data_IF_375578620227
#
_entry.id   IF_375578620227
#
_cell.length_a   1.000
_cell.length_b   1.000
_cell.length_c   1.000
_cell.angle_alpha   90.00
_cell.angle_beta   90.00
_cell.angle_gamma   90.00
#
_symmetry.space_group_name_H-M   'P 1'
#
loop_
_entity.id
_entity.type
_entity.pdbx_description
1 polymer ?
#
# COMPACT_ATOMS: atom_id res chain seq x y z
N UNK A 1 18.58 -25.79 -32.54
CA UNK A 1 17.20 -25.15 -31.40
C UNK A 1 17.21 -24.09 -30.31
N UNK A 2 17.63 -22.86 -31.15
CA UNK A 2 18.43 -22.22 -29.93
C UNK A 2 16.52 -21.50 -29.03
N UNK A 3 15.59 -21.64 -29.34
CA UNK A 3 14.09 -21.01 -28.88
C UNK A 3 14.37 -22.35 -27.34
N UNK A 4 14.17 -23.19 -27.67
CA UNK A 4 14.12 -24.63 -26.77
C UNK A 4 14.96 -23.99 -25.51
N UNK A 5 16.35 -23.80 -25.89
CA UNK A 5 16.96 -23.61 -25.21
C UNK A 5 16.86 -21.84 -23.73
N UNK A 6 16.10 -21.38 -24.41
CA UNK A 6 15.69 -20.10 -23.81
C UNK A 6 14.40 -20.41 -23.16
N UNK A 7 13.48 -21.37 -23.83
CA UNK A 7 12.49 -21.74 -22.75
C UNK A 7 12.76 -22.66 -21.77
N UNK A 8 13.86 -23.31 -21.63
CA UNK A 8 13.81 -24.46 -20.54
C UNK A 8 15.22 -23.34 -19.58
N UNK A 9 15.68 -22.15 -19.85
CA UNK A 9 16.12 -21.08 -19.06
C UNK A 9 15.34 -20.25 -18.18
N UNK A 10 14.40 -20.15 -19.27
CA UNK A 10 13.11 -19.42 -18.69
C UNK A 10 12.29 -19.84 -17.19
N UNK A 11 11.76 -21.21 -17.64
CA UNK A 11 11.45 -21.87 -16.49
C UNK A 11 12.25 -22.39 -15.57
N UNK A 12 13.32 -22.42 -15.67
CA UNK A 12 14.47 -22.87 -14.62
C UNK A 12 13.97 -21.35 -13.33
N UNK A 13 14.13 -20.47 -14.12
CA UNK A 13 14.27 -19.15 -13.56
C UNK A 13 13.06 -18.77 -13.00
N UNK A 14 11.96 -18.89 -13.29
CA UNK A 14 10.89 -19.04 -12.79
C UNK A 14 10.49 -20.09 -11.51
N UNK A 15 11.01 -21.13 -11.42
CA UNK A 15 11.17 -21.85 -11.07
C UNK A 15 12.20 -21.82 -9.11
N UNK A 16 13.14 -21.05 -9.60
CA UNK A 16 14.57 -20.55 -8.50
C UNK A 16 13.12 -19.44 -7.87
N UNK A 17 12.43 -18.36 -9.13
CA UNK A 17 11.60 -17.68 -8.02
C UNK A 17 10.90 -18.34 -6.85
N UNK A 18 9.82 -19.75 -7.62
CA UNK A 18 8.87 -19.68 -6.94
C UNK A 18 9.24 -20.75 -5.56
N UNK A 19 10.73 -21.18 -5.89
CA UNK A 19 10.81 -21.55 -4.53
C UNK A 19 12.11 -20.33 -3.62
N UNK A 20 12.31 -19.35 -3.82
CA UNK A 20 12.26 -18.07 -3.15
C UNK A 20 11.80 -17.72 -2.57
N UNK A 21 10.23 -17.16 -3.60
CA UNK A 21 9.18 -16.56 -2.66
C UNK A 21 8.54 -17.67 -1.77
N UNK A 22 8.65 -17.19 -0.08
CA UNK A 22 7.27 -17.69 0.47
C UNK A 22 5.80 -17.43 -0.05
N UNK A 23 5.33 -18.17 -0.94
CA UNK A 23 4.24 -18.19 -1.24
C UNK A 23 2.88 -17.25 -0.69
N UNK A 24 2.55 -16.00 -1.12
CA UNK A 24 1.39 -15.58 -0.56
C UNK A 24 0.57 -16.09 -1.46
N UNK A 25 -0.09 -17.30 -1.01
CA UNK A 25 -1.60 -17.54 -1.44
C UNK A 25 -2.72 -16.16 -1.88
N UNK A 26 -2.84 -16.26 -3.02
CA UNK A 26 -4.01 -15.70 -3.25
C UNK A 26 -4.80 -16.16 -2.83
N UNK A 27 -5.53 -15.53 -1.29
CA UNK A 27 -7.11 -15.83 -1.05
C UNK A 27 -6.77 -14.43 0.34
N UNK A 28 -7.07 -13.08 -0.18
CA UNK A 28 -7.66 -12.42 0.85
C UNK A 28 -7.30 -12.77 2.51
N UNK A 29 -6.32 -12.29 2.97
CA UNK A 29 -5.55 -12.20 4.34
C UNK A 29 -4.80 -11.60 4.51
N UNK A 30 -5.12 -10.12 5.35
CA UNK A 30 -4.35 -9.17 5.30
C UNK A 30 -2.93 -9.63 5.79
N UNK A 31 -2.11 -8.92 5.25
CA UNK A 31 -0.27 -9.09 5.82
C UNK A 31 -0.63 -8.73 7.36
N UNK A 32 -0.43 -10.14 8.52
CA UNK A 32 0.11 -9.68 9.82
C UNK A 32 -0.32 -9.04 10.93
N UNK A 33 -0.95 -9.09 11.17
CA UNK A 33 -1.41 -7.72 12.63
C UNK A 33 -0.90 -6.84 12.88
N UNK A 34 -0.77 -5.99 11.54
CA UNK A 34 0.01 -4.48 11.84
C UNK A 34 -0.62 -4.42 13.06
N UNK A 35 -0.13 -4.24 13.90
CA UNK A 35 -0.42 -3.56 15.85
C UNK A 35 -1.27 -2.36 15.56
N UNK A 36 -3.11 -2.64 15.46
CA UNK A 36 -3.93 -1.58 15.15
C UNK A 36 -3.61 -0.40 15.81
N UNK A 37 -2.81 0.38 14.96
CA UNK A 37 -2.34 1.53 15.03
C UNK A 37 -3.64 2.99 15.12
N UNK A 38 -4.68 2.05 15.46
CA UNK A 38 -6.29 2.36 15.81
C UNK A 38 -6.20 2.98 16.98
N UNK A 39 -5.62 2.29 17.91
CA UNK A 39 -4.98 2.72 19.46
C UNK A 39 -4.65 4.15 19.51
N UNK A 40 -5.93 4.85 19.51
CA UNK A 40 -5.81 6.35 19.95
C UNK A 40 -6.25 7.17 19.19
N UNK A 41 -6.06 6.73 18.07
CA UNK A 41 -6.79 8.67 16.88
C UNK A 41 -5.33 8.59 16.44
N UNK A 42 -3.60 8.12 16.59
CA UNK A 42 -2.44 8.14 16.26
C UNK A 42 -2.58 7.60 14.72
N UNK A 43 -2.23 8.01 13.72
CA UNK A 43 -2.71 7.03 12.92
C UNK A 43 -2.99 8.03 11.22
N UNK A 44 -3.18 7.88 10.32
CA UNK A 44 -3.56 7.94 8.94
C UNK A 44 -4.22 7.28 8.44
N UNK A 45 -5.21 7.68 7.46
CA UNK A 45 -6.29 6.84 6.51
C UNK A 45 -6.14 7.78 5.50
N UNK A 46 -6.42 6.65 4.04
CA UNK A 46 -6.54 6.81 2.57
C UNK A 46 -8.19 6.92 2.58
N UNK A 47 -8.53 7.52 1.62
CA UNK A 47 -9.82 8.17 1.26
C UNK A 47 -9.80 8.07 -0.65
N UNK A 48 -10.68 7.27 -0.64
CA UNK A 48 -10.55 6.60 -2.17
C UNK A 48 -11.70 7.72 -2.91
N UNK A 49 -12.08 8.29 -3.50
CA UNK A 49 -13.22 9.10 -3.86
C UNK A 49 -14.16 7.54 -4.69
N UNK A 50 -15.41 7.32 -4.49
CA UNK A 50 -16.49 6.49 -4.96
C UNK A 50 -16.38 6.21 -6.59
N UNK A 51 -15.88 7.08 -7.75
CA UNK A 51 -16.63 6.80 -9.06
C UNK A 51 -15.35 7.40 -9.71
N UNK A 52 -14.61 6.14 -10.21
CA UNK A 52 -14.57 5.73 -11.37
C UNK A 52 -14.03 6.96 -13.00
N UNK A 53 -12.56 7.10 -12.31
CA UNK A 53 -11.66 7.31 -13.22
C UNK A 53 -10.21 7.30 -13.13
N UNK A 54 -10.00 7.99 -12.14
CA UNK A 54 -8.50 8.68 -11.52
C UNK A 54 -8.44 7.65 -10.17
N UNK A 55 -7.00 7.16 -10.11
CA UNK A 55 -6.68 6.71 -8.66
C UNK A 55 -6.33 8.01 -7.57
N UNK A 56 -7.12 8.94 -7.90
CA UNK A 56 -6.98 9.83 -7.12
C UNK A 56 -7.09 9.58 -5.64
N UNK A 57 -6.59 9.35 -4.69
CA UNK A 57 -6.52 9.73 -3.16
C UNK A 57 -6.30 10.87 -2.06
N UNK A 58 -7.29 10.70 -0.98
CA UNK A 58 -6.52 11.43 -0.02
C UNK A 58 -6.08 11.33 1.17
N UNK A 59 -4.88 11.79 1.53
CA UNK A 59 -4.61 10.94 2.97
C UNK A 59 -4.90 12.07 3.97
N UNK A 60 -5.53 11.61 4.81
CA UNK A 60 -6.01 12.11 6.06
C UNK A 60 -4.97 12.02 7.61
N UNK A 61 -5.24 12.54 8.50
CA UNK A 61 -4.73 11.92 10.15
C UNK A 61 -5.70 11.29 10.55
N UNK A 62 -5.66 10.49 11.28
CA UNK A 62 -6.54 9.41 12.19
C UNK A 62 -7.41 10.04 12.92
N UNK A 63 -7.12 11.68 13.14
CA UNK A 63 -8.33 12.27 14.22
C UNK A 63 -8.69 13.34 13.24
N UNK A 64 -8.89 13.01 11.83
CA UNK A 64 -9.37 14.12 11.16
C UNK A 64 -11.13 13.79 10.81
N UNK A 65 -11.55 14.66 11.10
CA UNK A 65 -13.60 14.46 10.93
C UNK A 65 -13.74 14.23 9.22
N UNK A 66 -12.94 14.36 8.43
CA UNK A 66 -13.52 13.79 7.34
C UNK A 66 -12.75 12.94 6.82
N UNK A 67 -11.70 12.11 7.95
CA UNK A 67 -11.02 10.71 7.74
C UNK A 67 -11.96 9.48 7.17
N UNK A 68 -12.15 9.39 5.51
CA UNK A 68 -12.93 8.28 5.43
C UNK A 68 -11.91 7.16 4.94
N UNK A 69 -12.22 5.93 4.71
CA UNK A 69 -11.35 4.33 4.15
C UNK A 69 -10.58 4.42 5.42
N UNK A 70 -9.72 3.19 4.54
CA UNK A 70 -8.53 2.21 4.75
C UNK A 70 -7.64 2.82 5.76
N UNK A 71 -7.01 2.61 7.40
CA UNK A 71 -6.09 3.10 8.04
C UNK A 71 -4.82 2.99 7.27
N UNK A 72 -3.73 3.28 7.06
CA UNK A 72 -2.61 3.96 6.55
C UNK A 72 -1.30 3.57 7.84
N UNK A 73 -0.46 2.21 7.45
CA UNK A 73 0.61 2.84 8.68
C UNK A 73 1.73 3.76 8.30
N UNK A 74 3.04 3.56 9.24
CA UNK A 74 3.80 4.66 8.65
C UNK A 74 4.16 4.49 6.67
N UNK A 75 4.46 3.26 6.78
CA UNK A 75 5.52 2.88 5.47
C UNK A 75 4.22 3.08 4.55
N UNK A 76 3.45 3.01 4.17
CA UNK A 76 2.19 2.53 3.49
C UNK A 76 2.07 4.19 3.33
N UNK A 77 2.04 5.01 4.54
CA UNK A 77 1.85 6.93 4.07
C UNK A 77 2.90 7.30 3.59
N UNK A 78 4.48 6.73 3.68
CA UNK A 78 5.53 7.30 2.66
C UNK A 78 5.13 6.56 1.33
N UNK A 79 4.91 5.62 1.21
CA UNK A 79 4.56 5.03 -0.41
C UNK A 79 3.65 5.79 -0.59
N UNK A 80 2.53 6.05 -0.15
CA UNK A 80 1.32 7.29 -0.68
C UNK A 80 1.59 8.43 -0.81
N UNK A 81 2.26 9.45 -0.62
CA UNK A 81 3.08 10.52 -0.04
C UNK A 81 3.68 10.84 -1.82
N UNK A 82 4.38 9.39 -2.01
CA UNK A 82 5.36 9.78 -3.09
C UNK A 82 4.39 9.21 -4.64
N UNK A 83 3.29 9.15 -4.33
CA UNK A 83 2.34 9.03 -5.45
C UNK A 83 1.76 10.28 -5.84
N UNK A 84 1.86 10.24 -7.45
CA UNK A 84 1.82 11.19 -7.86
C UNK A 84 0.14 11.62 -8.07
N UNK A 85 -0.70 10.46 -7.81
CA UNK A 85 -2.36 10.77 -7.55
C UNK A 85 -2.69 10.86 -6.30
N UNK A 86 -1.66 10.62 -5.33
CA UNK A 86 -2.40 10.82 -3.62
C UNK A 86 -1.65 12.16 -3.52
N UNK A 87 -3.06 13.01 -2.98
CA UNK A 87 -2.78 14.06 -2.07
C UNK A 87 -2.74 14.31 -0.44
N UNK A 88 -2.03 14.66 0.01
CA UNK A 88 -2.41 15.12 1.13
C UNK A 88 -3.39 15.80 1.84
N UNK A 89 -4.25 15.50 3.23
CA UNK A 89 -5.39 16.79 2.90
C UNK A 89 -4.98 18.25 3.60
N UNK A 90 -5.27 19.38 2.93
CA UNK A 90 -4.66 20.50 3.20
C UNK A 90 -5.43 21.05 5.01
N UNK A 91 -6.60 20.49 5.01
CA UNK A 91 -7.32 20.75 6.61
C UNK A 91 -5.98 20.03 7.65
N UNK A 92 -5.53 18.78 7.34
CA UNK A 92 -5.04 17.98 8.80
C UNK A 92 -3.62 17.87 8.52
N UNK A 93 -3.05 17.96 7.40
CA UNK A 93 -1.23 18.00 6.95
C UNK A 93 -1.01 17.15 7.46
N UNK A 94 -1.33 15.61 6.80
CA UNK A 94 -0.54 14.22 7.48
C UNK A 94 0.58 14.59 7.21
N UNK A 95 1.62 14.54 6.48
CA UNK A 95 2.88 14.82 6.02
C UNK A 95 2.94 15.66 7.64
N UNK A 96 3.12 16.30 8.48
CA UNK A 96 4.12 17.05 9.23
C UNK A 96 3.97 16.21 10.28
N UNK A 97 3.32 15.67 10.69
CA UNK A 97 3.07 14.56 11.59
C UNK A 97 3.87 13.35 11.53
N UNK A 98 4.53 12.94 10.55
CA UNK A 98 5.63 12.09 10.47
C UNK A 98 6.87 12.48 10.76
N UNK A 99 7.01 13.26 11.17
CA UNK A 99 8.44 13.83 11.44
C UNK A 99 8.37 14.53 12.86
N UNK A 100 7.97 13.84 14.14
CA UNK A 100 7.44 14.23 15.62
C UNK A 100 8.34 12.77 16.01
#
# INVERSE_FOLDING_TARGET
>A
MYLQLQIDTVDAKIREAEEREPRPAAAATPPKQEKSHAKGGIGWRLQHPPKGGALHGVIHRGDCPDAVGGWLSPRELEIALGMPDIEACPRCHPERAAGA
#
